data_IF_798224301588
#
_entry.id   IF_798224301588
#
_cell.length_a   1.000
_cell.length_b   1.000
_cell.length_c   1.000
_cell.angle_alpha   90.00
_cell.angle_beta   90.00
_cell.angle_gamma   90.00
#
_symmetry.space_group_name_H-M   'P 1'
#
loop_
_entity.id
_entity.type
_entity.pdbx_description
1 polymer ?
#
# COMPACT_ATOMS: atom_id res chain seq x y z
N UNK A 1 39.36 -43.66 -37.77
CA UNK A 1 38.45 -43.79 -35.97
C UNK A 1 38.61 -42.27 -35.48
N UNK A 2 39.80 -41.40 -35.25
CA UNK A 2 39.98 -41.13 -34.45
C UNK A 2 39.51 -39.42 -34.89
N UNK A 3 39.27 -39.25 -36.11
CA UNK A 3 38.20 -37.95 -36.81
C UNK A 3 36.80 -38.42 -36.30
N UNK A 4 36.41 -39.36 -36.26
CA UNK A 4 34.51 -39.32 -35.56
C UNK A 4 34.47 -39.29 -34.69
N UNK A 5 35.71 -39.86 -33.50
CA UNK A 5 35.40 -39.45 -32.12
C UNK A 5 35.66 -38.51 -31.39
N UNK A 6 36.33 -37.47 -32.54
CA UNK A 6 36.70 -35.82 -31.67
C UNK A 6 35.11 -35.36 -32.56
N UNK A 7 34.76 -35.37 -33.80
CA UNK A 7 34.00 -34.91 -33.89
C UNK A 7 31.99 -35.26 -32.55
N UNK A 8 32.17 -36.69 -32.28
CA UNK A 8 31.08 -36.36 -31.52
C UNK A 8 31.63 -36.11 -30.15
N UNK A 9 32.37 -36.00 -29.67
CA UNK A 9 33.02 -35.59 -28.34
C UNK A 9 32.52 -33.92 -28.38
N UNK A 10 32.83 -33.21 -29.33
CA UNK A 10 32.82 -31.78 -29.78
C UNK A 10 31.15 -31.23 -29.90
N UNK A 11 29.83 -32.35 -30.23
CA UNK A 11 28.24 -32.09 -30.15
C UNK A 11 27.89 -32.23 -29.05
N UNK A 12 28.71 -33.26 -28.45
CA UNK A 12 28.20 -33.43 -26.85
C UNK A 12 28.55 -32.71 -26.02
N UNK A 13 29.70 -32.11 -26.35
CA UNK A 13 30.36 -30.34 -25.51
C UNK A 13 28.84 -29.71 -25.94
N UNK A 14 29.23 -29.19 -27.12
CA UNK A 14 28.12 -28.27 -27.73
C UNK A 14 26.37 -28.28 -26.82
N UNK A 15 25.78 -29.52 -26.81
CA UNK A 15 24.89 -29.63 -26.20
C UNK A 15 24.74 -29.79 -24.96
N UNK A 16 25.77 -29.65 -24.07
CA UNK A 16 25.75 -29.90 -22.33
C UNK A 16 25.83 -27.75 -22.35
N UNK A 17 26.29 -27.55 -23.22
CA UNK A 17 26.83 -25.84 -23.22
C UNK A 17 25.23 -24.87 -23.15
N UNK A 18 24.73 -25.66 -24.15
CA UNK A 18 23.13 -25.26 -24.35
C UNK A 18 22.58 -25.68 -23.07
N UNK A 19 22.88 -26.40 -22.96
CA UNK A 19 21.91 -26.72 -21.66
C UNK A 19 21.76 -25.87 -20.58
N UNK A 20 23.25 -25.51 -20.08
CA UNK A 20 23.41 -24.51 -18.96
C UNK A 20 22.28 -23.21 -19.36
N UNK A 21 22.70 -22.93 -20.61
CA UNK A 21 22.21 -21.42 -20.73
C UNK A 21 20.51 -21.10 -20.71
N UNK A 22 19.75 -22.94 -20.64
CA UNK A 22 18.61 -22.57 -20.83
C UNK A 22 17.87 -22.83 -19.90
N UNK A 23 18.70 -23.43 -18.46
CA UNK A 23 17.85 -23.51 -17.51
C UNK A 23 17.34 -22.58 -16.37
N UNK A 24 17.72 -21.13 -16.61
CA UNK A 24 17.38 -20.11 -16.25
C UNK A 24 15.96 -19.49 -16.48
N UNK A 25 15.06 -20.33 -17.64
CA UNK A 25 13.70 -19.54 -17.85
C UNK A 25 12.56 -20.47 -17.97
N UNK A 26 12.44 -21.26 -17.44
CA UNK A 26 11.54 -22.53 -17.70
C UNK A 26 11.02 -22.47 -16.53
N UNK A 27 11.12 -22.00 -14.94
CA UNK A 27 10.35 -21.82 -13.74
C UNK A 27 9.67 -20.41 -13.79
N UNK A 28 9.28 -19.97 -14.45
CA UNK A 28 7.79 -18.92 -14.47
C UNK A 28 6.61 -19.44 -15.18
N UNK A 29 6.11 -20.65 -14.12
CA UNK A 29 4.54 -20.74 -14.27
C UNK A 29 3.81 -19.86 -14.13
N UNK A 30 3.91 -18.50 -13.64
CA UNK A 30 3.43 -17.42 -13.41
C UNK A 30 3.66 -16.15 -13.66
N UNK A 31 3.99 -16.42 -14.75
CA UNK A 31 3.71 -14.71 -15.35
C UNK A 31 2.27 -14.15 -15.34
N UNK A 32 2.15 -13.65 -14.12
CA UNK A 32 0.62 -13.05 -13.55
C UNK A 32 0.99 -11.88 -13.71
N UNK A 33 0.35 -10.87 -14.83
CA UNK A 33 1.04 -9.78 -15.37
C UNK A 33 0.56 -8.70 -14.38
N UNK A 34 1.97 -8.39 -13.77
CA UNK A 34 2.67 -7.38 -12.76
C UNK A 34 3.23 -6.83 -12.29
N UNK A 35 4.00 -5.54 -12.21
CA UNK A 35 5.26 -5.45 -11.86
C UNK A 35 6.04 -6.43 -10.93
N UNK A 36 7.47 -6.29 -11.04
CA UNK A 36 8.32 -7.39 -10.06
C UNK A 36 7.92 -6.60 -8.50
N UNK A 37 8.41 -7.00 -7.64
CA UNK A 37 8.21 -6.95 -6.17
C UNK A 37 9.18 -5.94 -6.12
N UNK A 38 9.65 -4.97 -5.16
CA UNK A 38 11.03 -4.44 -4.72
C UNK A 38 11.45 -5.10 -4.06
N UNK A 39 12.76 -4.97 -3.57
CA UNK A 39 13.15 -5.50 -1.82
C UNK A 39 12.50 -4.81 -0.74
N UNK A 40 12.16 -3.19 -1.04
CA UNK A 40 11.39 -2.74 -0.18
C UNK A 40 10.25 -3.33 0.11
N UNK A 41 9.37 -3.97 -0.96
CA UNK A 41 7.86 -4.36 -0.81
C UNK A 41 8.35 -6.30 -0.02
N UNK A 42 9.12 -6.67 -0.65
CA UNK A 42 9.41 -7.85 0.26
C UNK A 42 9.74 -7.79 1.81
N UNK A 43 10.58 -6.67 2.00
CA UNK A 43 10.64 -6.83 3.89
C UNK A 43 9.91 -5.91 4.33
N UNK A 44 8.46 -5.12 3.49
CA UNK A 44 7.04 -4.52 4.82
C UNK A 44 6.23 -5.39 4.21
N UNK A 45 6.07 -5.98 3.64
CA UNK A 45 4.78 -6.69 2.78
C UNK A 45 4.76 -8.00 3.25
N UNK A 46 3.99 -8.81 4.99
CA UNK A 46 4.27 -10.02 5.13
C UNK A 46 3.62 -11.08 3.85
N UNK A 47 4.08 -11.85 3.64
CA UNK A 47 4.27 -13.14 2.37
C UNK A 47 2.31 -13.35 2.15
N UNK A 48 1.69 -13.86 3.08
CA UNK A 48 0.43 -13.80 2.59
C UNK A 48 -0.39 -12.84 2.17
N UNK A 49 -0.02 -11.63 2.51
CA UNK A 49 -0.50 -10.35 1.98
C UNK A 49 -0.19 -9.95 0.86
N UNK A 50 1.39 -10.07 0.51
CA UNK A 50 1.52 -9.96 -1.22
C UNK A 50 0.89 -10.79 -2.09
N UNK A 51 0.94 -11.80 -1.64
CA UNK A 51 0.25 -13.52 -2.37
C UNK A 51 -1.32 -12.71 -2.75
N UNK A 52 -1.87 -12.17 -2.25
CA UNK A 52 -3.31 -11.45 -2.03
C UNK A 52 -3.66 -10.53 -2.67
N UNK A 53 -2.81 -9.85 -2.58
CA UNK A 53 -2.24 -8.33 -3.52
C UNK A 53 -2.17 -8.21 -5.01
N UNK A 54 -1.23 -9.99 -5.38
CA UNK A 54 -0.91 -9.64 -6.85
C UNK A 54 -2.34 -10.90 -7.42
N UNK A 55 -2.98 -11.50 -6.41
CA UNK A 55 -3.94 -12.56 -7.17
C UNK A 55 -5.46 -11.52 -6.96
N UNK A 56 -5.38 -10.90 -6.41
CA UNK A 56 -6.59 -9.99 -6.33
C UNK A 56 -6.27 -8.71 -7.75
N UNK A 57 -5.40 -8.35 -7.81
CA UNK A 57 -4.93 -7.17 -8.75
C UNK A 57 -5.00 -7.89 -10.31
N UNK A 58 -4.73 -9.48 -10.46
CA UNK A 58 -5.35 -10.15 -11.65
C UNK A 58 -6.88 -10.03 -12.08
N UNK A 59 -7.76 -9.85 -11.02
CA UNK A 59 -9.22 -10.12 -11.37
C UNK A 59 -9.00 -8.49 -11.82
N UNK A 60 -8.80 -7.39 -11.97
CA UNK A 60 -8.54 -6.29 -12.83
C UNK A 60 -8.23 -5.84 -13.69
N UNK A 61 -7.99 -5.96 -14.86
CA UNK A 61 -6.87 -5.94 -15.94
C UNK A 61 -6.68 -4.35 -15.91
N UNK A 62 -5.10 -4.15 -16.03
CA UNK A 62 -4.61 -2.86 -15.55
C UNK A 62 -4.33 -2.60 -13.93
N UNK A 63 -4.98 -3.30 -13.19
CA UNK A 63 -4.42 -2.63 -11.67
C UNK A 63 -3.50 -3.66 -11.39
N UNK A 64 -2.47 -2.45 -11.23
CA UNK A 64 -0.98 -3.08 -10.55
C UNK A 64 -1.32 -3.86 -9.06
N UNK A 65 -0.66 -4.71 -8.21
CA UNK A 65 -0.84 -4.80 -7.25
C UNK A 65 -0.44 -4.33 -5.96
N UNK A 66 0.88 -3.27 -6.80
CA UNK A 66 1.09 -2.21 -5.70
C UNK A 66 0.45 -1.07 -5.43
N UNK A 67 -0.64 -0.87 -6.07
CA UNK A 67 -1.85 0.09 -5.62
C UNK A 67 -2.52 -0.88 -4.85
N UNK A 68 -3.11 -1.71 -4.40
CA UNK A 68 -3.47 -2.36 -3.83
C UNK A 68 -2.90 -2.65 -1.90
N UNK A 69 -1.56 -2.71 -2.18
CA UNK A 69 -0.70 -3.31 -1.37
C UNK A 69 -0.20 -1.48 -0.75
N UNK A 70 -0.16 -0.43 -1.35
CA UNK A 70 -0.10 0.83 -0.84
C UNK A 70 -1.14 1.16 -0.08
N UNK A 71 -2.56 0.66 -0.41
CA UNK A 71 -3.94 0.94 0.20
C UNK A 71 -3.76 0.14 1.63
N UNK A 72 -3.48 -0.76 1.62
CA UNK A 72 -3.14 -1.84 2.94
C UNK A 72 -2.34 -1.31 3.59
N UNK A 73 -1.00 -0.91 3.37
CA UNK A 73 0.30 -0.48 4.14
C UNK A 73 -0.85 0.98 4.83
N UNK A 74 -1.10 2.43 3.81
CA UNK A 74 -1.67 3.13 4.50
C UNK A 74 -2.85 3.39 5.69
N UNK A 75 -4.22 2.33 5.17
CA UNK A 75 -5.25 2.09 5.70
C UNK A 75 -4.63 1.72 7.46
N UNK A 76 -3.64 0.42 7.58
CA UNK A 76 -3.22 -0.64 8.22
C UNK A 76 -2.25 -0.79 8.95
N UNK A 77 -1.23 -0.89 7.84
CA UNK A 77 0.12 -1.62 7.76
C UNK A 77 0.15 -2.95 7.83
N UNK A 78 -1.01 -3.27 6.81
CA UNK A 78 -1.10 -4.73 6.07
C UNK A 78 -1.53 -5.66 7.20
N UNK A 79 -2.62 -4.86 8.11
CA UNK A 79 -3.54 -5.44 8.67
C UNK A 79 -2.58 -5.41 10.20
N UNK A 80 -1.55 -5.21 10.05
CA UNK A 80 -0.73 -5.47 11.83
C UNK A 80 -1.08 -4.16 12.77
N UNK A 81 -1.59 -2.84 12.55
CA UNK A 81 -2.09 -1.83 13.46
C UNK A 81 -2.94 -2.21 14.29
N UNK A 82 -2.53 -2.22 15.89
CA UNK A 82 -3.34 -2.61 16.52
C UNK A 82 -4.37 -1.56 17.30
N UNK A 83 -4.82 -0.44 16.12
CA UNK A 83 -6.06 0.51 16.22
C UNK A 83 -7.69 -0.51 15.76
N UNK A 84 -8.53 0.43 16.79
CA UNK A 84 -9.25 -0.21 16.67
C UNK A 84 -10.30 -0.62 15.09
N UNK A 85 -11.26 -1.22 15.12
CA UNK A 85 -11.63 -1.54 13.22
C UNK A 85 -10.80 -2.71 12.47
N UNK A 86 -9.45 -3.08 12.76
CA UNK A 86 -8.69 -3.56 12.27
C UNK A 86 -8.95 -5.09 12.54
N UNK A 87 -9.05 -5.89 13.41
CA UNK A 87 -9.44 -6.85 13.73
C UNK A 87 -11.02 -7.42 13.98
N UNK A 88 -11.56 -6.17 14.37
CA UNK A 88 -12.66 -6.54 15.31
C UNK A 88 -13.58 -5.06 15.70
N UNK A 89 -14.82 -4.87 15.07
CA UNK A 89 -15.56 -4.04 15.81
C UNK A 89 -15.35 -2.96 14.80
N UNK A 90 -15.08 -1.34 14.65
CA UNK A 90 -14.89 -0.56 13.68
C UNK A 90 -13.59 0.36 14.39
N UNK A 91 -13.44 1.42 13.29
CA UNK A 91 -13.14 2.87 13.89
C UNK A 91 -14.15 3.84 14.07
N UNK A 92 -13.96 5.11 14.46
CA UNK A 92 -14.98 6.24 14.54
C UNK A 92 -15.78 6.23 13.25
N UNK A 93 -14.92 6.30 12.14
CA UNK A 93 -15.43 6.77 11.08
C UNK A 93 -16.56 5.14 10.70
N UNK A 94 -16.43 4.20 11.29
CA UNK A 94 -17.40 2.53 11.03
C UNK A 94 -16.44 2.25 9.92
N UNK A 95 -15.23 2.26 9.72
CA UNK A 95 -14.62 1.30 8.72
C UNK A 95 -14.06 -0.01 9.44
N UNK A 96 -13.83 -0.90 8.77
CA UNK A 96 -13.25 -1.80 9.35
C UNK A 96 -12.46 -2.82 8.77
N UNK A 97 -11.67 -4.15 9.19
CA UNK A 97 -10.75 -4.51 8.47
C UNK A 97 -9.21 -4.37 7.90
N UNK A 98 -8.57 -5.21 7.34
CA UNK A 98 -7.79 -4.53 6.98
C UNK A 98 -7.38 -3.28 6.14
N UNK A 99 -8.72 -3.74 5.10
CA UNK A 99 -8.41 -2.65 4.12
C UNK A 99 -9.75 -1.53 4.28
N UNK A 100 -10.53 -1.14 5.67
CA UNK A 100 -10.49 -0.16 6.36
C UNK A 100 -12.24 0.08 5.11
N UNK A 101 -12.83 -0.86 5.13
CA UNK A 101 -14.12 -0.80 4.45
C UNK A 101 -15.34 -0.45 4.94
N UNK A 102 -15.52 0.71 4.68
CA UNK A 102 -17.20 0.87 5.54
C UNK A 102 -18.36 -0.14 5.24
N UNK A 103 -19.25 -0.89 5.88
CA UNK A 103 -19.67 -1.79 5.95
C UNK A 103 -20.81 -1.83 4.81
N UNK A 104 -21.57 -0.80 4.12
CA UNK A 104 -22.25 -0.58 3.68
C UNK A 104 -21.57 -0.94 2.18
N UNK A 105 -20.35 -0.35 1.64
CA UNK A 105 -19.69 -0.49 0.43
C UNK A 105 -19.47 -1.77 0.51
N UNK A 106 -18.69 -2.46 1.62
CA UNK A 106 -18.26 -3.82 1.29
C UNK A 106 -19.44 -4.48 0.94
N UNK A 107 -20.43 -4.82 1.94
CA UNK A 107 -21.63 -5.11 1.09
C UNK A 107 -22.25 -5.19 -0.46
N UNK A 108 -22.24 -4.09 -0.66
CA UNK A 108 -22.29 -3.59 -2.46
C UNK A 108 -21.75 -4.41 -3.00
N UNK A 109 -20.33 -4.31 -2.65
CA UNK A 109 -19.55 -4.57 -3.83
C UNK A 109 -19.61 -6.12 -3.64
N UNK A 110 -19.56 -6.84 -2.82
CA UNK A 110 -20.11 -7.93 -2.87
C UNK A 110 -20.82 -9.06 -3.13
N UNK A 111 -21.91 -8.04 -3.06
CA UNK A 111 -23.18 -8.37 -3.35
C UNK A 111 -23.17 -8.62 -5.32
N UNK A 112 -22.52 -7.44 -5.57
CA UNK A 112 -22.26 -7.90 -7.47
C UNK A 112 -20.63 -8.59 -7.59
N UNK A 113 -19.81 -8.81 -6.88
CA UNK A 113 -18.88 -9.21 -7.50
C UNK A 113 -18.46 -10.02 -6.04
N UNK A 114 -18.98 -11.31 -5.64
CA UNK A 114 -17.96 -12.04 -4.75
C UNK A 114 -16.65 -12.35 -4.63
N UNK A 115 -16.27 -12.57 -3.40
CA UNK A 115 -14.58 -12.49 -3.22
C UNK A 115 -14.78 -14.31 -3.75
N UNK A 116 -13.55 -14.83 -4.58
CA UNK A 116 -13.14 -15.93 -4.88
C UNK A 116 -13.66 -16.87 -3.72
N UNK A 117 -14.00 -18.21 -3.94
CA UNK A 117 -13.26 -18.97 -2.54
C UNK A 117 -11.82 -18.74 -1.78
N UNK A 118 -11.81 -19.25 -0.54
CA UNK A 118 -10.70 -19.28 -0.08
C UNK A 118 -10.43 -18.14 1.60
N UNK A 119 -12.34 -17.28 1.56
CA UNK A 119 -11.93 -16.31 2.44
C UNK A 119 -13.12 -16.78 3.50
N UNK A 120 -13.65 -15.84 4.21
CA UNK A 120 -14.60 -16.39 5.45
C UNK A 120 -16.37 -16.96 4.41
N UNK A 121 -17.08 -17.90 5.34
CA UNK A 121 -18.54 -17.73 4.48
C UNK A 121 -19.11 -17.23 5.97
N UNK A 122 -19.91 -16.49 5.85
CA UNK A 122 -20.39 -15.11 4.65
C UNK A 122 -18.97 -14.89 4.55
N UNK A 123 -18.75 -13.97 3.78
CA UNK A 123 -17.54 -12.99 3.24
C UNK A 123 -17.37 -12.24 4.69
N UNK A 124 -16.05 -11.68 4.89
CA UNK A 124 -15.83 -10.41 6.20
C UNK A 124 -15.07 -9.28 5.72
N UNK A 125 -15.23 -8.19 6.43
CA UNK A 125 -14.32 -7.43 5.78
C UNK A 125 -12.99 -7.41 6.47
N UNK A 126 -13.03 -7.85 7.64
CA UNK A 126 -11.97 -8.40 8.24
C UNK A 126 -10.70 -9.87 8.18
N UNK A 127 -11.99 -10.72 7.12
CA UNK A 127 -10.62 -11.36 6.45
C UNK A 127 -9.75 -10.88 5.31
N UNK A 128 -8.85 -10.85 5.55
CA UNK A 128 -7.85 -10.69 4.98
C UNK A 128 -7.99 -11.20 2.97
N UNK A 129 -8.60 -11.86 2.69
CA UNK A 129 -8.53 -12.17 1.66
C UNK A 129 -9.96 -11.35 0.98
N UNK A 130 -11.00 -11.69 1.83
CA UNK A 130 -12.05 -11.27 1.34
C UNK A 130 -12.02 -9.59 1.11
N UNK A 131 -11.13 -8.89 2.27
CA UNK A 131 -10.96 -7.65 2.19
C UNK A 131 -10.33 -7.17 0.82
N UNK A 132 -9.39 -7.90 0.53
CA UNK A 132 -8.31 -7.32 -0.57
C UNK A 132 -8.80 -7.29 -1.88
N UNK A 133 -9.70 -8.76 -2.14
CA UNK A 133 -10.30 -9.12 -3.08
C UNK A 133 -11.32 -8.17 -3.56
N UNK A 134 -12.29 -7.70 -2.29
CA UNK A 134 -13.91 -6.66 -2.25
C UNK A 134 -12.67 -5.67 -2.80
N UNK A 135 -11.57 -5.15 -2.06
CA UNK A 135 -10.61 -3.59 -2.82
C UNK A 135 -10.69 -3.52 -4.32
N UNK A 136 -10.15 -5.17 -4.70
CA UNK A 136 -9.44 -4.57 -5.83
C UNK A 136 -10.71 -4.70 -6.92
N UNK A 137 -11.64 -5.23 -6.72
CA UNK A 137 -13.02 -5.24 -7.58
C UNK A 137 -13.94 -3.41 -7.36
N UNK A 138 -13.62 -3.14 -5.56
CA UNK A 138 -14.31 -1.73 -5.88
C UNK A 138 -13.40 -0.86 -6.55
N UNK A 139 -11.99 -1.08 -6.87
CA UNK A 139 -11.16 0.31 -7.63
C UNK A 139 -11.19 -0.31 -9.02
N UNK A 140 -11.62 -1.41 -9.36
CA UNK A 140 -12.01 -1.72 -10.88
C UNK A 140 -12.93 -1.27 -11.44
N UNK A 141 -14.43 -1.39 -10.22
CA UNK A 141 -15.59 -0.38 -11.01
C UNK A 141 -15.47 1.08 -11.27
N UNK A 142 -14.17 1.80 -9.82
CA UNK A 142 -14.46 2.81 -10.09
C UNK A 142 -13.31 3.71 -11.02
N UNK A 143 -13.03 2.53 -11.53
CA UNK A 143 -11.90 3.83 -12.90
C UNK A 143 -10.20 2.82 -12.98
N UNK A 144 -10.34 1.65 -11.97
CA UNK A 144 -8.84 1.06 -12.19
C UNK A 144 -8.83 -0.04 -13.49
N UNK A 145 -9.93 -0.45 -13.81
CA UNK A 145 -10.15 -1.15 -14.92
C UNK A 145 -9.25 -0.36 -16.12
N UNK A 146 -7.98 -1.19 -17.24
CA UNK A 146 -7.18 -1.08 -17.92
C UNK A 146 -6.42 0.46 -17.86
N UNK A 147 -6.45 0.87 -16.70
CA UNK A 147 -5.99 2.26 -16.38
C UNK A 147 -6.60 3.73 -16.58
N UNK A 148 -8.23 3.46 -16.33
CA UNK A 148 -8.58 4.55 -17.43
C UNK A 148 -8.62 5.52 -16.52
N UNK A 149 -9.16 5.52 -15.16
CA UNK A 149 -8.75 6.48 -14.08
C UNK A 149 -8.54 5.81 -12.75
N UNK A 150 -7.21 5.42 -12.96
CA UNK A 150 -6.83 4.74 -11.38
C UNK A 150 -6.86 6.52 -10.18
N UNK A 151 -6.64 7.49 -10.39
CA UNK A 151 -6.61 8.70 -9.72
C UNK A 151 -7.71 9.28 -9.05
N UNK A 152 -8.97 8.88 -10.18
CA UNK A 152 -10.30 8.66 -9.45
C UNK A 152 -10.32 7.80 -8.76
N UNK A 153 -10.11 6.30 -9.25
CA UNK A 153 -10.59 5.14 -8.59
C UNK A 153 -10.33 5.37 -7.31
N UNK A 154 -8.95 5.66 -6.49
CA UNK A 154 -7.71 5.67 -5.60
C UNK A 154 -8.87 6.91 -4.71
N UNK A 155 -9.48 8.17 -5.01
CA UNK A 155 -10.10 8.90 -4.20
C UNK A 155 -11.79 8.72 -4.18
N UNK A 156 -12.16 7.58 -5.41
CA UNK A 156 -13.55 6.84 -4.59
C UNK A 156 -13.15 6.11 -3.30
N UNK A 157 -12.05 5.59 -2.90
CA UNK A 157 -12.11 4.94 -2.03
C UNK A 157 -11.63 5.83 -0.77
N UNK A 158 -10.78 6.87 -0.96
CA UNK A 158 -11.18 7.59 -0.01
C UNK A 158 -10.85 9.37 -0.67
N UNK A 159 -12.18 9.98 -0.15
CA UNK A 159 -12.39 10.93 -1.27
C UNK A 159 -10.57 12.15 -0.26
N UNK A 160 -9.97 12.33 -0.59
CA UNK A 160 -8.82 13.22 0.18
C UNK A 160 -8.08 13.28 -1.42
N UNK A 161 -7.17 14.39 -2.20
CA UNK A 161 -5.93 14.09 -2.87
C UNK A 161 -4.74 13.70 -2.01
N UNK A 162 -4.52 14.00 -1.02
CA UNK A 162 -3.67 13.28 -0.18
C UNK A 162 -3.39 11.97 -0.39
N UNK A 163 -4.43 11.34 -0.01
CA UNK A 163 -4.58 10.19 0.04
C UNK A 163 -4.15 9.70 -1.06
N UNK A 164 -4.34 10.03 -2.49
CA UNK A 164 -4.67 9.61 -3.66
C UNK A 164 -2.86 9.69 -3.92
N UNK A 165 -1.98 10.89 -3.83
CA UNK A 165 -0.63 11.04 -3.93
C UNK A 165 -0.13 10.20 -3.06
N UNK A 166 -0.55 10.08 -1.64
CA UNK A 166 0.56 8.65 -0.88
C UNK A 166 0.27 7.63 -1.26
N UNK A 167 -0.81 7.08 -1.71
CA UNK A 167 -1.19 5.82 -2.08
C UNK A 167 0.00 5.55 -3.57
N UNK A 168 -0.13 6.46 -4.78
CA UNK A 168 0.87 6.58 -5.82
C UNK A 168 2.00 6.13 -5.80
N UNK A 169 2.43 7.74 -4.77
CA UNK A 169 3.94 7.42 -4.18
C UNK A 169 4.35 6.08 -3.31
N UNK A 170 3.93 5.19 -2.44
CA UNK A 170 3.92 4.23 -1.78
C UNK A 170 3.43 2.89 -2.79
N UNK A 171 3.03 2.90 -3.86
CA UNK A 171 2.99 2.13 -4.82
C UNK A 171 4.16 1.89 -6.02
N UNK A 172 4.39 3.37 -6.26
CA UNK A 172 5.81 3.70 -6.46
C UNK A 172 7.38 2.90 -5.92
N UNK A 173 7.04 2.99 -4.66
CA UNK A 173 8.35 2.41 -3.79
C UNK A 173 8.40 0.89 -3.90
N UNK A 174 6.59 0.44 -4.05
CA UNK A 174 6.72 -1.07 -4.13
C UNK A 174 7.34 -1.93 -5.63
N UNK A 175 6.86 -1.22 -6.93
CA UNK A 175 7.59 -1.56 -8.16
C UNK A 175 8.80 -1.32 -8.08
N UNK A 176 9.58 -0.20 -7.51
CA UNK A 176 10.68 0.09 -8.08
C UNK A 176 11.81 0.06 -6.56
N UNK A 177 13.05 -1.04 -7.40
CA UNK A 177 14.18 -1.11 -6.44
C UNK A 177 15.42 0.54 -6.34
N UNK A 178 14.50 1.41 -6.58
CA UNK A 178 14.87 2.60 -6.14
C UNK A 178 15.42 2.55 -5.15
N UNK A 179 16.77 2.97 -4.54
CA UNK A 179 17.24 3.13 -2.97
C UNK A 179 15.72 4.85 -3.09
N UNK A 180 15.52 4.67 -1.50
CA UNK A 180 15.01 6.36 -1.77
C UNK A 180 16.14 7.00 -1.99
N UNK A 181 15.78 7.95 -2.72
CA UNK A 181 16.04 9.60 -3.29
C UNK A 181 16.60 9.63 -1.91
N UNK A 182 16.96 9.82 -1.33
CA UNK A 182 17.75 10.66 -0.39
C UNK A 182 17.25 12.15 -0.99
N UNK A 183 16.12 12.08 -0.67
CA UNK A 183 15.96 13.51 -0.56
C UNK A 183 17.16 14.70 -0.61
N UNK A 184 18.03 15.43 -1.39
CA UNK A 184 19.46 15.55 -1.21
C UNK A 184 19.58 16.43 -0.10
N UNK A 185 20.71 15.09 0.66
CA UNK A 185 21.09 15.19 1.87
C UNK A 185 21.94 16.37 2.28
N UNK A 186 21.24 17.53 2.22
CA UNK A 186 21.99 18.92 1.57
C UNK A 186 21.32 20.02 2.00
N UNK A 187 20.87 20.01 3.52
CA UNK A 187 20.74 21.08 4.48
C UNK A 187 20.66 19.88 5.94
N UNK A 188 21.43 20.34 7.39
CA UNK A 188 20.66 20.04 8.27
C UNK A 188 19.19 20.37 8.22
N UNK A 189 18.23 19.34 8.92
CA UNK A 189 16.88 20.14 8.87
C UNK A 189 16.92 21.16 9.13
N UNK A 190 15.96 22.62 8.60
CA UNK A 190 16.27 23.76 9.21
C UNK A 190 15.80 23.46 11.10
N UNK A 191 16.28 24.43 11.33
CA UNK A 191 15.95 24.15 13.02
C UNK A 191 14.28 24.29 13.05
N UNK A 192 13.45 25.04 12.30
CA UNK A 192 11.93 25.39 12.38
C UNK A 192 11.71 23.21 12.38
N UNK A 193 12.08 22.45 11.19
CA UNK A 193 11.74 21.44 11.11
C UNK A 193 12.41 20.47 12.35
N UNK A 194 13.16 20.69 12.55
CA UNK A 194 13.68 19.68 14.12
C UNK A 194 12.89 20.81 15.41
N UNK A 195 12.27 21.35 15.47
CA UNK A 195 11.05 22.07 16.62
C UNK A 195 9.43 21.66 16.17
N UNK A 196 9.34 21.30 15.03
CA UNK A 196 8.32 20.60 14.66
C UNK A 196 8.27 19.22 15.10
N UNK A 197 9.62 18.14 14.81
CA UNK A 197 9.40 17.27 15.14
C UNK A 197 9.43 16.84 16.58
N UNK A 198 10.23 17.96 17.50
CA UNK A 198 10.59 17.40 18.91
C UNK A 198 8.97 17.74 19.63
N UNK A 199 8.44 18.93 19.29
CA UNK A 199 7.43 19.28 19.54
C UNK A 199 5.87 17.96 19.63
N UNK A 200 5.56 17.83 17.68
CA UNK A 200 5.04 16.60 17.78
C UNK A 200 5.87 14.96 18.56
N UNK A 201 6.78 14.81 18.81
CA UNK A 201 7.20 13.94 19.87
C UNK A 201 6.62 14.35 20.88
N UNK A 202 6.94 15.37 21.26
CA UNK A 202 6.24 15.61 23.52
C UNK A 202 5.28 15.15 23.31
N UNK A 203 4.12 15.03 22.39
CA UNK A 203 2.79 14.87 22.43
C UNK A 203 2.39 12.99 22.35
N UNK A 204 3.44 12.41 22.52
CA UNK A 204 3.45 11.06 22.42
C UNK A 204 2.39 10.74 23.43
N UNK A 205 1.62 10.00 23.78
CA UNK A 205 0.55 9.08 24.95
C UNK A 205 -0.80 10.19 24.24
N UNK A 206 -1.24 11.04 24.38
CA UNK A 206 -2.06 12.25 24.36
C UNK A 206 -3.22 11.12 23.37
N UNK A 207 -4.13 11.22 23.57
CA UNK A 207 -5.15 10.34 22.78
C UNK A 207 -5.72 11.09 21.46
N UNK A 208 -6.06 10.58 20.36
CA UNK A 208 -6.77 10.96 19.79
C UNK A 208 -8.32 11.65 19.65
N UNK A 209 -8.34 12.98 19.56
CA UNK A 209 -9.40 13.69 19.58
C UNK A 209 -9.87 14.46 18.09
N UNK A 210 -11.24 13.90 17.58
CA UNK A 210 -11.56 14.28 16.40
C UNK A 210 -12.03 15.54 16.59
N UNK A 211 -11.36 16.66 15.74
CA UNK A 211 -11.46 18.22 15.92
C UNK A 211 -10.41 18.59 17.27
N UNK A 212 -9.40 18.09 17.39
CA UNK A 212 -8.79 18.50 18.78
C UNK A 212 -7.63 19.04 18.10
N UNK A 213 -7.43 20.52 18.94
CA UNK A 213 -5.98 21.04 18.76
C UNK A 213 -4.98 21.25 19.71
N UNK A 214 -5.23 19.82 20.80
CA UNK A 214 -4.11 19.50 21.82
C UNK A 214 -4.70 20.11 23.41
N UNK A 215 -3.97 20.00 24.22
CA UNK A 215 -3.98 20.76 25.35
C UNK A 215 -3.92 22.23 25.89
N UNK A 216 -2.89 22.42 25.08
CA UNK A 216 -3.04 24.44 25.01
C UNK A 216 -3.99 24.98 24.42
N UNK A 217 -4.91 24.28 23.47
CA UNK A 217 -6.10 24.68 23.09
C UNK A 217 -7.42 24.00 23.99
N UNK A 218 -7.27 23.84 24.56
CA UNK A 218 -8.18 23.15 26.20
C UNK A 218 -8.77 21.66 25.20
N UNK A 219 -8.02 20.89 24.34
CA UNK A 219 -8.54 19.43 24.19
C UNK A 219 -7.62 18.68 24.87
N UNK A 220 -8.36 17.01 25.34
CA UNK A 220 -7.63 16.06 25.58
C UNK A 220 -6.48 15.36 24.95
N UNK A 221 -6.09 15.51 23.39
CA UNK A 221 -5.85 15.82 22.66
C UNK A 221 -5.74 16.02 21.11
N UNK A 222 -5.12 15.13 19.81
CA UNK A 222 -5.04 15.70 18.59
C UNK A 222 -5.80 15.31 17.46
N UNK A 223 -6.36 15.40 16.63
CA UNK A 223 -6.82 15.19 15.64
C UNK A 223 -4.85 15.33 14.60
N UNK A 224 -5.44 14.95 13.74
CA UNK A 224 -4.12 14.97 12.30
C UNK A 224 -3.41 16.14 12.10
N UNK A 225 -4.85 17.01 11.35
CA UNK A 225 -4.23 18.21 11.07
C UNK A 225 -4.39 19.02 12.51
N UNK A 226 -4.61 19.32 13.34
CA UNK A 226 -4.49 19.60 14.69
C UNK A 226 -3.04 19.66 15.21
N UNK A 227 -2.23 18.09 15.21
CA UNK A 227 -1.32 18.01 15.84
C UNK A 227 -0.18 18.68 14.84
N UNK A 228 -0.23 18.55 13.03
CA UNK A 228 0.88 19.36 12.51
C UNK A 228 0.52 20.47 12.74
N UNK A 229 -0.82 21.08 12.88
CA UNK A 229 -0.95 22.58 12.76
C UNK A 229 -0.07 23.50 14.24
N UNK A 230 -0.32 22.49 15.22
CA UNK A 230 0.78 22.93 16.42
C UNK A 230 2.01 22.71 16.40
N UNK A 231 2.27 21.19 16.17
CA UNK A 231 3.96 21.38 15.78
C UNK A 231 4.55 22.30 14.75
N UNK A 232 4.10 22.32 13.50
CA UNK A 232 3.92 23.56 12.73
C UNK A 232 3.99 24.99 13.52
N UNK A 233 3.32 25.86 14.41
CA UNK A 233 3.08 26.68 15.23
C UNK A 233 4.39 26.82 16.25
N UNK A 234 4.82 25.49 16.74
CA UNK A 234 6.14 25.48 17.27
C UNK A 234 7.24 25.72 16.82
N UNK A 235 7.39 25.63 15.34
CA UNK A 235 8.35 26.16 14.40
C UNK A 235 8.16 27.59 13.86
N UNK A 236 7.43 28.25 14.38
CA UNK A 236 7.07 29.43 13.65
C UNK A 236 6.25 29.50 12.20
N UNK A 237 5.31 28.11 12.14
CA UNK A 237 4.66 28.57 10.95
C UNK A 237 3.31 28.18 11.47
N UNK A 238 2.37 28.85 10.93
CA UNK A 238 1.37 28.64 10.31
C UNK A 238 0.41 27.65 9.14
N UNK A 239 0.29 26.86 9.91
CA UNK A 239 -0.63 25.89 9.13
C UNK A 239 -2.05 26.15 9.29
N UNK A 240 -3.03 26.18 7.73
CA UNK A 240 -4.77 25.71 8.17
C UNK A 240 -4.76 24.97 8.80
N UNK A 241 -6.37 24.71 9.52
CA UNK A 241 -6.79 23.56 9.84
C UNK A 241 -7.09 22.41 9.86
N UNK A 242 -7.66 22.63 8.34
CA UNK A 242 -7.70 21.43 7.68
C UNK A 242 -6.70 20.32 7.39
N UNK A 243 -6.34 18.68 7.08
CA UNK A 243 -5.49 18.59 6.32
C UNK A 243 -5.50 18.67 4.65
N UNK A 244 -7.42 18.60 4.33
CA UNK A 244 -6.94 19.19 2.79
C UNK A 244 -6.61 20.65 2.53
N UNK A 245 -7.01 21.40 3.74
CA UNK A 245 -6.13 23.18 3.25
C UNK A 245 -4.41 23.06 3.91
N UNK A 246 -4.14 21.98 4.43
CA UNK A 246 -2.30 21.69 4.58
C UNK A 246 -2.05 21.16 3.08
N UNK A 247 -2.67 20.31 2.91
CA UNK A 247 -1.98 19.67 1.33
C UNK A 247 -2.39 20.65 0.14
N UNK A 248 -3.26 21.25 0.06
CA UNK A 248 -3.23 22.86 -1.10
C UNK A 248 -2.59 23.65 -1.08
#
# INVERSE_FOLDING_TARGET
MGKILAAVAAVLLLLLTAVAAGAGSLLSPFATGGTRPSARALADIPAGYLTLYRTSAATCPGLDWSTLAAIGKIETDHGRSPLPGVRSGSNYAGAQGPMQFLRPTFNSVIAKRPPPRGGATPPSPYNPHDAIHTAAAYLCQSGARHNTDLRGAIFAYNHAHWYVSQVLAQAARYRHNRPPTAAPATAPPASGALRAISYARGQLGLPYVWGGDGPAAGDAGFDCSGLARAAYAAAGITLPRTAQQQYD
#
